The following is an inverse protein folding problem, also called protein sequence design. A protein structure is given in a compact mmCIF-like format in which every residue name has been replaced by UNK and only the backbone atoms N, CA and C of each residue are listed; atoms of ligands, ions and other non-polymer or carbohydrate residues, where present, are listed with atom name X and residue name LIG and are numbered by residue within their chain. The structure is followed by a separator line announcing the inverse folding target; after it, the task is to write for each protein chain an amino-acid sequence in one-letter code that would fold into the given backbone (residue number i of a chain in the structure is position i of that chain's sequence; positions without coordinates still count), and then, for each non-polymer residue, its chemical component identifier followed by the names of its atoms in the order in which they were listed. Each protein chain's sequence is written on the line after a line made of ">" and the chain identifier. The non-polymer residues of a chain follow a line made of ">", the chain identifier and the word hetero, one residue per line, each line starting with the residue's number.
data_IF_482008650498
#
_entry.id   IF_482008650498
#
_cell.length_a   1.000
_cell.length_b   1.000
_cell.length_c   1.000
_cell.angle_alpha   90.00
_cell.angle_beta   90.00
_cell.angle_gamma   90.00
#
_symmetry.space_group_name_H-M   'P 1'
#
loop_
_entity.id
_entity.type
_entity.pdbx_description
1 polymer ?
#
# COMPACT_ATOMS: atom_id res chain seq x y z
N UNK A 1 10.10 -13.16 12.84
CA UNK A 1 8.78 -13.36 13.26
C UNK A 1 7.78 -15.07 12.26
N UNK A 2 7.70 -15.98 12.12
CA UNK A 2 6.91 -16.78 11.69
C UNK A 2 5.54 -16.38 11.12
N UNK A 3 5.06 -16.15 10.13
CA UNK A 3 3.66 -16.27 10.07
C UNK A 3 3.48 -17.41 9.45
N UNK A 4 1.98 -17.85 10.05
CA UNK A 4 1.38 -19.26 9.30
C UNK A 4 0.01 -19.11 10.17
N UNK A 5 -0.69 -19.32 8.75
CA UNK A 5 -2.55 -19.83 8.76
C UNK A 5 -2.63 -21.04 8.21
N UNK A 6 -3.71 -21.66 8.91
CA UNK A 6 -4.40 -22.48 8.15
C UNK A 6 -5.66 -22.60 7.53
N UNK A 7 -5.72 -22.39 6.25
CA UNK A 7 -7.11 -22.51 5.04
C UNK A 7 -7.53 -23.67 4.72
N UNK A 8 -9.00 -23.44 4.97
CA UNK A 8 -9.59 -25.10 5.05
C UNK A 8 -10.29 -24.50 3.07
N UNK A 9 -10.12 -25.06 2.28
CA UNK A 9 -10.63 -25.37 1.23
C UNK A 9 -11.71 -25.74 0.90
N UNK A 10 -12.84 -25.22 0.74
CA UNK A 10 -14.15 -25.83 0.47
C UNK A 10 -14.68 -25.68 -0.69
N UNK A 11 -13.68 -25.62 -1.78
CA UNK A 11 -14.06 -25.82 -3.28
C UNK A 11 -14.14 -27.07 -3.75
N UNK A 12 -13.47 -27.75 -2.95
CA UNK A 12 -13.49 -29.41 -3.59
C UNK A 12 -15.05 -30.37 -2.30
N UNK A 13 -15.72 -31.02 -2.96
CA UNK A 13 -16.75 -32.01 -1.83
C UNK A 13 -15.83 -32.66 -0.39
N UNK A 14 -14.04 -32.54 -0.83
CA UNK A 14 -13.52 -33.07 0.14
C UNK A 14 -12.96 -31.78 1.05
N UNK A 15 -13.09 -31.42 2.24
CA UNK A 15 -12.53 -30.68 3.32
C UNK A 15 -10.82 -30.91 3.28
N UNK A 16 -10.11 -29.77 2.49
CA UNK A 16 -8.73 -30.27 2.70
C UNK A 16 -8.53 -28.94 3.58
N UNK A 17 -7.37 -29.37 4.68
CA UNK A 17 -6.74 -28.30 5.10
C UNK A 17 -5.03 -27.69 4.66
N UNK A 18 -5.11 -26.39 4.33
CA UNK A 18 -3.50 -26.14 3.63
C UNK A 18 -3.24 -24.91 4.85
N UNK A 19 -1.88 -25.42 5.41
CA UNK A 19 -0.92 -24.67 6.11
C UNK A 19 -0.17 -23.83 4.97
N UNK A 20 -0.50 -22.28 5.19
CA UNK A 20 0.28 -21.28 4.65
C UNK A 20 1.55 -20.61 5.86
N UNK A 21 2.51 -20.60 5.02
CA UNK A 21 3.49 -19.92 6.32
C UNK A 21 4.66 -19.44 5.47
N UNK A 22 5.38 -18.56 6.04
CA UNK A 22 6.57 -17.63 5.35
C UNK A 22 7.11 -16.81 6.69
N UNK A 23 8.28 -16.35 6.57
CA UNK A 23 9.21 -15.31 7.49
C UNK A 23 9.50 -14.11 6.50
N UNK A 24 8.64 -12.99 6.98
CA UNK A 24 9.41 -11.65 6.91
C UNK A 24 10.60 -11.47 6.75
N UNK A 25 11.51 -11.06 5.83
CA UNK A 25 12.60 -10.29 6.81
C UNK A 25 12.67 -9.68 7.87
N UNK A 26 12.00 -8.24 7.70
CA UNK A 26 11.38 -7.72 9.34
C UNK A 26 9.88 -7.64 9.16
N UNK A 27 9.50 -7.45 10.56
CA UNK A 27 8.28 -7.68 10.77
C UNK A 27 7.97 -6.88 11.80
N UNK A 28 6.94 -6.01 12.00
CA UNK A 28 6.39 -5.06 13.12
C UNK A 28 4.88 -5.61 13.32
N UNK A 29 5.19 -5.89 15.21
CA UNK A 29 3.95 -6.20 15.08
C UNK A 29 3.60 -5.59 17.20
N UNK A 30 2.64 -5.79 17.14
CA UNK A 30 1.83 -5.09 18.77
C UNK A 30 2.35 -6.42 19.21
N UNK A 31 2.92 -5.45 20.80
CA UNK A 31 2.69 -6.35 22.31
C UNK A 31 4.30 -6.72 22.08
N UNK A 32 4.43 -7.83 23.21
CA UNK A 32 5.35 -8.54 23.93
C UNK A 32 5.49 -9.67 23.10
N UNK A 33 7.07 -10.06 22.90
CA UNK A 33 7.38 -10.95 21.68
C UNK A 33 7.05 -12.35 22.02
N UNK A 34 6.63 -12.73 23.62
CA UNK A 34 6.23 -13.91 23.54
C UNK A 34 4.91 -14.26 23.96
N UNK A 35 4.36 -12.96 23.93
CA UNK A 35 2.30 -12.90 24.28
C UNK A 35 1.51 -12.06 23.33
N UNK A 36 2.19 -11.79 22.15
CA UNK A 36 1.85 -11.74 20.63
C UNK A 36 1.11 -12.57 19.85
N UNK A 37 -0.08 -13.03 20.02
CA UNK A 37 -0.37 -13.81 18.72
C UNK A 37 -0.15 -13.40 17.09
N UNK A 38 -0.47 -14.22 16.25
CA UNK A 38 0.47 -13.84 14.76
C UNK A 38 -0.21 -12.46 14.24
N UNK A 39 -1.60 -12.60 15.11
CA UNK A 39 -2.89 -11.21 14.40
C UNK A 39 -1.97 -10.09 14.68
N UNK A 40 -1.39 -9.69 15.93
CA UNK A 40 -0.42 -8.41 16.21
C UNK A 40 0.42 -7.95 15.16
N UNK A 41 1.13 -8.65 14.12
CA UNK A 41 2.06 -8.41 12.79
C UNK A 41 1.07 -7.30 12.24
N UNK A 42 1.40 -6.17 12.10
CA UNK A 42 1.16 -4.72 10.93
C UNK A 42 2.06 -4.23 9.83
N UNK A 43 2.91 -4.78 9.66
CA UNK A 43 3.68 -4.44 8.93
C UNK A 43 5.11 -5.86 8.25
N UNK A 44 5.36 -6.15 7.15
CA UNK A 44 5.83 -7.02 6.87
C UNK A 44 6.97 -6.39 5.99
N UNK A 45 8.34 -6.77 5.76
CA UNK A 45 8.92 -5.79 4.84
C UNK A 45 9.93 -7.21 4.66
N UNK A 46 10.21 -7.31 3.19
CA UNK A 46 10.99 -8.18 2.30
C UNK A 46 12.43 -7.31 1.72
N UNK A 47 13.31 -7.94 2.03
CA UNK A 47 14.56 -7.02 1.41
C UNK A 47 15.17 -8.45 0.55
N UNK A 48 15.34 -7.83 -0.96
CA UNK A 48 16.20 -8.38 -1.81
C UNK A 48 17.48 -7.93 -2.02
N UNK A 49 18.29 -9.42 -2.82
CA UNK A 49 19.25 -8.49 -3.84
C UNK A 49 18.81 -8.01 -5.07
N UNK A 50 19.48 -7.23 -5.77
CA UNK A 50 19.02 -6.23 -6.98
C UNK A 50 18.46 -7.31 -7.71
N UNK A 51 19.35 -8.64 -8.04
CA UNK A 51 19.24 -9.72 -8.96
C UNK A 51 17.82 -10.61 -8.65
N UNK A 52 17.32 -10.34 -7.26
CA UNK A 52 15.92 -11.25 -6.71
C UNK A 52 14.59 -10.84 -6.88
N UNK A 53 14.87 -9.35 -7.15
CA UNK A 53 13.94 -8.21 -6.36
C UNK A 53 12.26 -8.87 -7.20
N UNK A 54 12.39 -8.92 -8.39
CA UNK A 54 11.56 -9.68 -9.29
C UNK A 54 10.62 -10.75 -8.34
N UNK A 55 11.14 -11.54 -6.79
CA UNK A 55 10.28 -12.51 -6.41
C UNK A 55 9.32 -11.81 -4.94
N UNK A 56 10.11 -10.42 -5.04
CA UNK A 56 9.86 -9.62 -3.80
C UNK A 56 8.29 -9.84 -3.78
N UNK A 57 7.69 -8.88 -5.06
CA UNK A 57 6.42 -8.58 -4.24
C UNK A 57 5.51 -10.20 -4.01
N UNK A 58 5.40 -11.46 -4.43
CA UNK A 58 4.87 -12.37 -4.09
C UNK A 58 4.74 -12.97 -3.14
N UNK A 59 6.30 -12.85 -2.58
CA UNK A 59 6.57 -13.19 -0.90
C UNK A 59 6.11 -11.82 0.14
N UNK A 60 6.28 -10.69 -0.26
CA UNK A 60 5.61 -9.73 0.73
C UNK A 60 4.31 -10.03 0.69
N UNK A 61 3.48 -10.56 -0.54
CA UNK A 61 1.81 -10.50 -0.76
C UNK A 61 1.59 -11.77 -0.14
N UNK A 62 1.81 -12.69 0.10
CA UNK A 62 1.85 -13.84 0.80
C UNK A 62 1.52 -13.72 2.01
N UNK A 63 2.34 -12.73 2.55
CA UNK A 63 3.10 -12.38 4.15
C UNK A 63 1.54 -11.41 4.55
N UNK A 64 1.01 -10.23 3.26
CA UNK A 64 0.46 -9.83 4.14
C UNK A 64 -1.24 -10.61 3.88
N UNK A 65 -1.33 -11.30 2.97
CA UNK A 65 -3.01 -12.53 2.94
C UNK A 65 -2.59 -13.33 4.13
N UNK A 66 -1.64 -13.69 4.77
CA UNK A 66 -1.05 -14.21 6.40
C UNK A 66 -2.02 -13.63 7.08
N UNK A 67 -1.53 -12.44 6.64
CA UNK A 67 -1.56 -10.95 8.28
C UNK A 67 -2.58 -10.85 8.52
N UNK A 68 -3.51 -10.66 7.18
CA UNK A 68 -4.92 -10.27 7.46
C UNK A 68 -5.76 -11.60 7.51
N UNK A 69 -5.59 -12.56 7.18
CA UNK A 69 -6.39 -13.95 7.47
C UNK A 69 -6.61 -13.81 9.00
N UNK A 70 -4.92 -13.86 9.70
CA UNK A 70 -4.65 -14.27 11.46
C UNK A 70 -5.72 -12.70 12.22
N UNK A 71 -5.26 -11.40 11.54
CA UNK A 71 -6.20 -10.52 12.37
C UNK A 71 -7.82 -10.47 11.96
N UNK A 72 -8.32 -11.08 10.97
CA UNK A 72 -9.69 -11.90 10.79
C UNK A 72 -10.50 -12.53 11.68
N UNK A 73 -9.26 -13.98 11.86
CA UNK A 73 -9.31 -15.17 12.65
C UNK A 73 -9.30 -14.58 13.86
N UNK A 74 -8.48 -13.73 14.61
CA UNK A 74 -8.78 -12.98 16.01
C UNK A 74 -9.54 -11.89 16.26
N UNK A 75 -10.43 -11.62 15.22
CA UNK A 75 -11.55 -10.34 15.40
C UNK A 75 -11.12 -9.19 15.61
N UNK A 76 -10.04 -8.98 15.01
CA UNK A 76 -9.55 -7.54 14.92
C UNK A 76 -9.93 -6.53 14.42
N UNK A 77 -10.67 -5.36 15.12
CA UNK A 77 -11.67 -4.38 14.38
C UNK A 77 -10.82 -3.56 12.98
N UNK A 78 -9.37 -3.09 13.32
CA UNK A 78 -8.99 -3.17 12.04
C UNK A 78 -7.96 -4.44 11.29
N UNK A 79 -9.20 -4.92 9.57
CA UNK A 79 -7.78 -6.11 9.73
C UNK A 79 -7.16 -5.60 8.36
N UNK A 80 -6.95 -4.16 7.65
CA UNK A 80 -6.05 -4.32 6.98
C UNK A 80 -4.83 -4.18 7.67
N UNK A 81 -4.02 -4.45 5.96
CA UNK A 81 -2.11 -4.63 6.28
C UNK A 81 -1.53 -4.21 5.54
N UNK A 82 -0.17 -3.75 5.94
CA UNK A 82 0.43 -3.23 5.02
C UNK A 82 2.31 -3.54 4.94
N UNK A 83 2.68 -3.24 3.71
CA UNK A 83 4.28 -3.65 4.25
C UNK A 83 5.11 -3.09 2.88
N UNK A 84 6.39 -3.25 2.66
CA UNK A 84 7.07 -2.40 1.39
C UNK A 84 8.19 -3.84 0.79
N UNK A 85 8.55 -3.62 0.01
CA UNK A 85 9.82 -4.76 -0.91
C UNK A 85 10.59 -4.13 -0.97
N UNK A 86 12.17 -4.03 -0.95
CA UNK A 86 13.21 -3.11 -1.44
C UNK A 86 14.40 -3.99 -1.79
N UNK A 87 15.65 -3.36 -2.62
CA UNK A 87 16.61 -3.76 -2.69
C UNK A 87 17.75 -3.00 -2.30
N UNK A 88 17.47 -2.05 -1.27
CA UNK A 88 18.33 -1.45 -0.69
C UNK A 88 18.13 0.31 -1.50
N UNK A 89 18.12 0.30 -2.55
CA UNK A 89 17.88 1.00 -3.57
C UNK A 89 16.43 1.85 -4.50
N UNK A 90 15.27 0.71 -4.65
CA UNK A 90 14.35 0.58 -4.87
C UNK A 90 13.37 0.02 -4.02
N UNK A 91 12.11 0.89 -3.93
CA UNK A 91 11.49 0.81 -2.79
C UNK A 91 10.10 0.03 -3.16
N UNK A 92 8.80 -0.54 -3.17
CA UNK A 92 7.68 -0.34 -3.56
C UNK A 92 6.70 -0.79 -2.35
N UNK A 93 5.88 -0.43 -2.00
CA UNK A 93 4.71 -0.05 -0.88
C UNK A 93 3.43 -1.19 -1.01
N UNK A 94 2.65 -1.80 -0.57
CA UNK A 94 2.14 -2.36 -0.48
C UNK A 94 0.53 -2.67 0.27
N UNK A 95 0.07 -2.70 0.25
CA UNK A 95 -1.35 -2.20 1.32
C UNK A 95 -2.46 -3.22 1.13
N UNK A 96 -3.22 -4.22 1.88
CA UNK A 96 -4.62 -4.53 1.69
C UNK A 96 -5.50 -3.70 2.64
N UNK A 97 -6.84 -3.48 1.60
CA UNK A 97 -7.62 -2.75 2.44
C UNK A 97 -8.73 -4.00 3.27
N UNK A 98 -9.25 -3.10 4.23
CA UNK A 98 -10.54 -3.78 4.62
C UNK A 98 -11.41 -5.07 3.93
N UNK A 99 -11.79 -4.24 2.66
CA UNK A 99 -11.86 -4.47 1.63
C UNK A 99 -11.46 -6.07 1.11
N UNK A 100 -10.44 -6.51 1.12
CA UNK A 100 -9.07 -7.35 0.67
C UNK A 100 -8.91 -6.90 -0.63
N UNK A 101 -8.95 -5.70 -1.05
CA UNK A 101 -8.14 -5.49 -2.39
C UNK A 101 -6.88 -4.58 -1.81
N UNK A 102 -5.88 -5.41 -3.35
CA UNK A 102 -4.63 -5.19 -2.99
C UNK A 102 -4.31 -3.71 -3.87
N UNK A 103 -3.63 -2.65 -3.10
CA UNK A 103 -2.96 -1.76 -3.76
C UNK A 103 -1.23 -1.62 -3.75
N UNK A 104 -0.76 -1.32 -4.75
CA UNK A 104 0.62 -1.16 -4.98
C UNK A 104 0.83 -0.33 -5.32
N UNK A 105 2.17 0.74 -4.81
CA UNK A 105 2.85 2.00 -5.71
C UNK A 105 3.77 1.92 -6.69
N UNK A 106 4.12 3.06 -7.06
CA UNK A 106 4.94 2.91 -8.32
C UNK A 106 6.46 2.47 -7.72
N UNK A 107 7.11 2.41 -8.35
CA UNK A 107 9.00 2.01 -7.73
C UNK A 107 9.30 3.45 -7.34
N UNK A 108 10.09 3.65 -6.72
CA UNK A 108 10.34 4.58 -5.47
C UNK A 108 11.83 4.50 -5.95
N UNK A 109 12.78 5.56 -6.69
CA UNK A 109 14.56 5.18 -6.71
C UNK A 109 15.07 5.74 -5.61
N UNK A 110 15.52 5.78 -4.78
CA UNK A 110 15.97 6.56 -3.63
C UNK A 110 17.64 6.87 -3.90
N UNK A 111 17.57 6.64 -5.29
CA UNK A 111 19.07 7.23 -5.92
C UNK A 111 18.91 8.93 -5.80
N UNK A 112 17.22 9.22 -6.31
CA UNK A 112 17.03 10.57 -6.36
C UNK A 112 16.55 10.92 -5.11
N UNK A 113 17.22 12.14 -4.23
CA UNK A 113 16.47 12.80 -3.64
C UNK A 113 15.18 12.69 -2.71
N UNK A 114 14.63 13.34 -4.20
CA UNK A 114 12.93 13.41 -3.76
C UNK A 114 12.29 12.68 -3.42
N UNK A 115 12.77 11.29 -4.46
CA UNK A 115 11.70 9.69 -4.45
C UNK A 115 12.25 9.32 -3.03
N UNK A 116 13.82 9.46 -2.42
CA UNK A 116 14.17 9.13 -0.92
C UNK A 116 13.18 9.63 -0.03
N UNK A 117 13.19 10.64 -0.05
CA UNK A 117 12.04 11.78 0.95
C UNK A 117 10.62 11.27 0.63
N UNK A 118 10.36 10.50 -0.37
CA UNK A 118 9.21 10.28 -0.48
C UNK A 118 9.19 8.94 0.28
N UNK A 119 9.99 7.87 0.00
CA UNK A 119 10.13 7.01 0.35
C UNK A 119 9.76 6.60 1.86
N UNK A 120 10.71 7.71 2.79
CA UNK A 120 11.10 7.60 3.79
C UNK A 120 9.82 7.96 4.91
N UNK A 121 8.65 9.10 4.10
CA UNK A 121 7.41 9.88 4.55
C UNK A 121 7.06 8.43 4.66
N UNK A 122 6.58 7.64 3.59
CA UNK A 122 6.18 6.09 3.62
C UNK A 122 6.12 5.32 4.72
N UNK A 123 7.23 5.12 4.92
CA UNK A 123 7.85 4.56 6.36
C UNK A 123 7.61 5.22 7.40
N UNK A 124 7.63 6.22 7.64
CA UNK A 124 6.84 7.20 8.55
C UNK A 124 5.62 6.84 9.19
N UNK A 125 4.84 7.32 7.98
CA UNK A 125 3.01 6.74 7.62
C UNK A 125 2.96 5.26 7.79
N UNK A 126 3.26 4.36 7.82
CA UNK A 126 2.65 3.06 7.87
C UNK A 126 3.12 2.88 9.44
N UNK A 127 4.71 3.32 9.93
CA UNK A 127 4.84 3.18 11.61
C UNK A 127 3.24 3.89 12.11
N UNK A 128 3.21 5.13 12.22
CA UNK A 128 2.25 5.83 12.45
C UNK A 128 0.73 5.32 12.43
N UNK A 129 0.38 4.93 11.37
CA UNK A 129 -0.48 3.89 11.48
C UNK A 129 -0.89 2.54 12.06
N UNK A 130 0.27 1.91 11.88
CA UNK A 130 0.44 0.38 13.08
C UNK A 130 -0.10 1.25 14.12
N UNK A 131 0.60 2.16 14.53
CA UNK A 131 0.84 2.81 16.18
C UNK A 131 -0.34 2.54 16.30
N UNK A 132 -1.30 3.63 15.53
CA UNK A 132 -2.53 3.85 15.86
C UNK A 132 -3.64 2.87 15.70
N UNK A 133 -3.27 1.79 15.20
CA UNK A 133 -4.40 0.74 14.96
C UNK A 133 -4.13 -0.08 16.16
N UNK A 134 -3.38 -0.16 17.32
CA UNK A 134 -3.00 -0.70 18.16
C UNK A 134 -4.09 -0.08 19.22
N UNK A 135 -5.18 -0.78 20.03
CA UNK A 135 -5.87 -0.47 20.60
C UNK A 135 -5.26 0.26 22.00
N UNK A 136 -3.74 0.29 22.45
CA UNK A 136 -3.36 0.78 23.74
C UNK A 136 -2.62 1.63 23.42
N UNK A 137 -2.74 2.71 22.69
CA UNK A 137 -2.25 3.63 22.49
C UNK A 137 -2.94 4.89 22.29
N UNK A 138 -3.90 5.00 22.22
CA UNK A 138 -4.99 6.32 22.55
C UNK A 138 -5.25 5.69 23.91
N UNK A 139 -6.31 6.93 24.94
CA UNK A 139 -6.60 6.75 25.78
C UNK A 139 -8.02 6.69 25.66
N UNK A 140 -8.71 7.11 24.38
CA UNK A 140 -9.81 7.42 24.00
C UNK A 140 -10.65 5.66 24.29
N UNK A 141 -11.98 6.09 24.63
CA UNK A 141 -12.74 4.89 25.03
C UNK A 141 -13.61 4.28 23.78
N UNK A 142 -13.35 2.91 24.22
CA UNK A 142 -14.03 1.91 22.83
C UNK A 142 -15.20 2.32 22.58
N UNK A 143 -15.40 2.17 20.96
CA UNK A 143 -16.50 2.07 20.45
C UNK A 143 -16.39 2.73 18.90
N UNK A 144 -17.79 2.58 18.57
CA UNK A 144 -17.72 3.44 16.91
C UNK A 144 -17.10 4.59 16.60
N UNK A 145 -16.63 5.40 17.44
CA UNK A 145 -15.64 6.59 17.51
C UNK A 145 -14.48 6.32 16.75
N UNK A 146 -13.91 5.25 17.78
CA UNK A 146 -12.32 4.80 17.45
C UNK A 146 -12.51 3.92 15.71
N UNK A 147 -13.41 3.04 15.68
CA UNK A 147 -13.44 2.66 14.07
C UNK A 147 -13.92 3.50 13.16
N UNK A 148 -14.43 5.25 13.35
CA UNK A 148 -14.52 5.80 12.54
C UNK A 148 -13.36 6.85 11.99
N UNK A 149 -12.54 7.07 13.11
CA UNK A 149 -11.32 7.99 13.18
C UNK A 149 -9.90 7.20 12.41
N UNK A 150 -9.89 5.58 12.71
CA UNK A 150 -9.45 4.25 12.10
C UNK A 150 -9.67 4.53 10.26
N UNK A 151 -11.16 4.46 10.21
CA UNK A 151 -11.64 4.38 9.33
C UNK A 151 -11.07 5.92 7.75
N UNK A 152 -11.15 6.79 8.33
CA UNK A 152 -11.17 8.20 8.10
C UNK A 152 -9.29 8.40 7.97
N UNK A 153 -8.85 7.80 8.46
CA UNK A 153 -7.34 7.53 8.50
C UNK A 153 -6.81 7.00 7.22
N UNK A 154 -7.71 5.73 6.90
CA UNK A 154 -7.75 4.89 5.99
C UNK A 154 -7.51 5.29 4.91
N UNK A 155 -8.72 6.77 4.51
CA UNK A 155 -9.13 7.30 3.44
C UNK A 155 -8.29 8.19 3.05
N UNK A 156 -7.81 8.86 4.14
CA UNK A 156 -7.01 10.61 4.09
C UNK A 156 -5.76 10.20 3.70
N UNK A 157 -5.06 8.93 3.91
CA UNK A 157 -3.67 8.76 3.63
C UNK A 157 -2.96 7.79 2.88
N UNK A 158 -4.27 6.64 2.73
CA UNK A 158 -3.41 5.67 1.73
C UNK A 158 -4.34 5.54 0.38
N UNK A 159 -5.49 5.80 0.47
CA UNK A 159 -6.41 6.00 -0.72
C UNK A 159 -5.67 7.36 -1.91
N UNK A 160 -5.44 8.23 -1.23
CA UNK A 160 -4.81 9.20 -2.10
C UNK A 160 -3.52 9.42 -2.75
N UNK A 161 -2.91 8.12 -2.49
CA UNK A 161 -1.31 8.22 -2.25
C UNK A 161 -1.34 6.55 -3.08
N UNK A 162 -2.28 5.99 -3.19
CA UNK A 162 -2.12 4.66 -4.17
C UNK A 162 -3.28 4.79 -5.79
N UNK A 163 -3.80 5.85 -5.69
CA UNK A 163 -4.85 6.38 -6.48
C UNK A 163 -4.00 6.92 -7.81
N UNK A 164 -3.78 6.20 -9.39
CA UNK A 164 -2.86 6.72 -9.95
C UNK A 164 -3.31 8.33 -10.02
N UNK A 165 -2.10 9.29 -10.12
CA UNK A 165 -2.04 10.54 -10.45
C UNK A 165 -2.58 10.39 -11.79
N UNK A 166 -4.02 10.56 -11.91
CA UNK A 166 -4.55 11.41 -13.10
C UNK A 166 -3.41 12.25 -13.84
N UNK A 167 -2.77 11.60 -14.65
CA UNK A 167 -1.96 12.52 -15.67
C UNK A 167 -2.71 13.30 -15.98
N UNK A 168 -3.10 15.02 -15.77
CA UNK A 168 -3.24 16.27 -16.38
C UNK A 168 -2.65 16.41 -17.66
N UNK A 169 -2.73 15.49 -18.56
CA UNK A 169 -2.30 15.67 -19.73
C UNK A 169 -3.16 14.93 -20.96
N UNK A 170 -4.53 15.32 -20.49
CA UNK A 170 -5.46 15.83 -21.43
C UNK A 170 -5.63 17.53 -21.62
N UNK A 171 -4.62 17.88 -22.03
CA UNK A 171 -4.50 18.95 -23.03
C UNK A 171 -5.08 18.20 -24.46
N UNK A 172 -7.12 18.58 -24.05
CA UNK A 172 -8.04 18.75 -25.29
C UNK A 172 -8.68 19.70 -24.71
N UNK A 173 -8.77 21.11 -24.81
CA UNK A 173 -9.76 22.24 -24.71
C UNK A 173 -9.20 22.79 -26.45
N UNK A 174 -9.91 22.59 -27.19
CA UNK A 174 -9.99 23.38 -28.12
C UNK A 174 -10.33 24.39 -28.31
N UNK A 175 -9.27 25.46 -28.22
CA UNK A 175 -10.05 26.83 -28.37
C UNK A 175 -9.81 26.99 -30.46
N UNK A 176 -10.85 27.12 -30.99
CA UNK A 176 -11.10 27.85 -32.51
C UNK A 176 -10.20 29.20 -32.03
N UNK A 177 -9.49 29.00 -33.59
CA UNK A 177 -8.82 30.04 -33.96
C UNK A 177 -9.77 30.62 -35.14
N UNK A 178 -10.47 31.90 -34.61
CA UNK A 178 -11.08 32.70 -34.95
C UNK A 178 -10.36 33.31 -36.41
N UNK A 179 -10.55 32.66 -37.53
CA UNK A 179 -10.31 33.41 -38.71
C UNK A 179 -10.99 34.25 -39.40
N UNK A 180 -10.24 35.65 -38.56
CA UNK A 180 -11.13 36.59 -39.15
C UNK A 180 -10.55 37.36 -40.25
N UNK A 181 -10.90 36.67 -41.63
CA UNK A 181 -10.35 37.48 -42.88
C UNK A 181 -10.67 39.09 -43.00
N UNK A 182 -9.32 40.17 -42.73
CA UNK A 182 -9.05 40.98 -43.48
C UNK A 182 -8.33 40.85 -44.39
N UNK A 183 -9.05 40.70 -45.92
CA UNK A 183 -8.56 40.46 -47.32
C UNK A 183 -7.93 42.02 -47.41
N UNK A 184 -6.92 42.79 -47.24
CA UNK A 184 -7.04 43.91 -48.17
C UNK A 184 -5.21 43.88 -48.71
N UNK A 185 -5.26 43.89 -50.06
CA UNK A 185 -4.36 44.49 -50.77
C UNK A 185 -2.81 44.25 -51.03
N UNK A 186 -1.96 43.72 -52.43
CA UNK A 186 -1.23 44.02 -53.35
C UNK A 186 0.14 42.82 -52.71
N UNK A 187 0.38 42.07 -53.98
CA UNK A 187 1.45 42.21 -54.99
C UNK A 187 3.01 42.61 -54.61
N UNK A 188 3.76 42.31 -54.68
CA UNK A 188 4.79 42.18 -55.78
C UNK A 188 5.96 41.74 -54.60
N UNK A 189 6.81 40.30 -54.87
CA UNK A 189 8.39 40.09 -55.59
C UNK A 189 9.50 40.90 -54.94
N UNK A 190 10.39 40.28 -55.45
CA UNK A 190 12.04 40.64 -55.15
C UNK A 190 12.76 40.02 -54.10
N UNK A 191 13.62 39.10 -54.75
CA UNK A 191 15.03 38.72 -54.34
C UNK A 191 15.16 37.78 -52.50
#
# INVERSE_FOLDING_TARGET
>A
MDLSVEIEDRRTDELRKFRISGKPDWAFAQGDRKNSGSGTVLIAIEAKNPATIGLARNQLLTYLVIMRQLRKQEQKIVDHVQGFYSDGKNYRFMYIGGEGKVYESKNFDTRFEEELKVAFNWILDMMHSAAKSSPNTSPTKPGQAQESELSDFENRVFLHLYEPQKNDDETCDDETYDCDLDADGMITDEW
#
